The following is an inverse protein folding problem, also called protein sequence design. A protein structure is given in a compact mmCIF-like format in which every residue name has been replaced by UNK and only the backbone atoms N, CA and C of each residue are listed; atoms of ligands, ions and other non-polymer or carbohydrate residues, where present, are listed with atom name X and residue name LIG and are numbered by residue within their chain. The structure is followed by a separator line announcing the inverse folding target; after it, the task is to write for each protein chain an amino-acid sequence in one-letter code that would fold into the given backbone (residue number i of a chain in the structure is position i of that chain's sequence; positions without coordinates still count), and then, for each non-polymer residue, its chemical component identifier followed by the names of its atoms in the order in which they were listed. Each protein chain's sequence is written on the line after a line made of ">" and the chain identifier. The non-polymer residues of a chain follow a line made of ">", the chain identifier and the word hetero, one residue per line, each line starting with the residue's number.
data_IF_095050521156
#
_entry.id   IF_095050521156
#
_cell.length_a   1.000
_cell.length_b   1.000
_cell.length_c   1.000
_cell.angle_alpha   90.00
_cell.angle_beta   90.00
_cell.angle_gamma   90.00
#
_symmetry.space_group_name_H-M   'P 1'
#
loop_
_entity.id
_entity.type
_entity.pdbx_description
1 polymer ?
#
# COMPACT_ATOMS: atom_id res chain seq x y z
N UNK A 1 9.96 -18.43 -8.28
CA UNK A 1 8.41 -17.74 -8.22
C UNK A 1 8.56 -16.71 -7.65
N UNK A 2 8.01 -15.43 -8.04
CA UNK A 2 8.10 -14.58 -6.98
C UNK A 2 6.43 -14.75 -6.32
N UNK A 3 6.41 -14.59 -5.08
CA UNK A 3 4.53 -14.87 -4.76
C UNK A 3 3.88 -13.69 -5.42
N UNK A 4 2.80 -13.69 -6.26
CA UNK A 4 2.37 -13.09 -6.60
C UNK A 4 0.82 -12.54 -5.93
N UNK A 5 0.23 -11.21 -5.76
CA UNK A 5 -0.21 -10.33 -5.24
C UNK A 5 -1.24 -10.29 -6.08
N UNK A 6 -2.84 -10.61 -6.12
CA UNK A 6 -3.66 -9.96 -7.14
C UNK A 6 -4.19 -9.41 -6.44
N UNK A 7 -4.70 -8.10 -6.89
CA UNK A 7 -6.06 -7.01 -6.77
C UNK A 7 -6.98 -6.99 -7.39
N UNK A 8 -8.05 -7.79 -6.87
CA UNK A 8 -9.30 -7.86 -7.21
C UNK A 8 -10.20 -6.57 -7.02
N UNK A 9 -10.68 -5.69 -8.05
CA UNK A 9 -11.05 -4.61 -8.95
C UNK A 9 -12.48 -4.67 -8.57
N UNK A 10 -13.33 -4.57 -7.82
CA UNK A 10 -14.88 -4.77 -8.18
C UNK A 10 -15.56 -3.19 -8.36
N UNK A 11 -15.03 -2.50 -9.34
CA UNK A 11 -15.77 -1.62 -9.96
C UNK A 11 -15.95 -3.01 -11.52
N UNK A 12 -17.63 -1.55 -12.26
CA UNK A 12 -17.86 -2.69 -13.23
C UNK A 12 -17.20 -2.20 -14.32
N UNK A 13 -16.57 -1.43 -14.31
CA UNK A 13 -15.41 -0.34 -15.72
C UNK A 13 -14.13 0.29 -15.17
N UNK A 14 -13.31 -0.51 -15.17
CA UNK A 14 -12.21 0.18 -15.27
C UNK A 14 -11.62 0.60 -16.52
N UNK A 15 -10.30 1.17 -16.33
CA UNK A 15 -9.74 2.16 -16.94
C UNK A 15 -10.17 3.59 -17.68
N UNK A 16 -11.43 3.66 -17.46
CA UNK A 16 -12.01 4.81 -18.67
C UNK A 16 -11.51 6.38 -18.14
N UNK A 17 -11.18 6.07 -16.51
CA UNK A 17 -10.39 7.79 -16.03
C UNK A 17 -8.90 7.92 -16.59
N UNK A 18 -8.07 7.12 -17.32
CA UNK A 18 -7.16 6.61 -17.52
C UNK A 18 -6.05 7.16 -16.41
N UNK A 19 -5.11 7.27 -16.47
CA UNK A 19 -3.64 7.70 -15.97
C UNK A 19 -3.54 9.03 -15.40
N UNK A 20 -3.44 9.17 -14.44
CA UNK A 20 -2.54 10.78 -14.71
C UNK A 20 -1.38 11.50 -14.52
N UNK A 21 -0.91 12.45 -15.02
CA UNK A 21 1.15 12.43 -15.11
C UNK A 21 1.51 11.95 -13.76
N UNK A 22 2.90 11.28 -13.41
CA UNK A 22 3.64 10.86 -12.43
C UNK A 22 4.49 12.44 -12.45
N UNK A 23 4.30 13.35 -11.87
CA UNK A 23 4.53 14.75 -10.93
C UNK A 23 5.11 14.47 -9.93
N UNK A 24 5.96 15.44 -9.07
CA UNK A 24 6.41 15.06 -7.62
C UNK A 24 6.32 16.71 -7.07
N UNK A 25 5.59 16.90 -6.18
CA UNK A 25 5.78 17.58 -5.22
C UNK A 25 6.94 18.46 -4.47
N UNK A 26 7.00 19.74 -4.10
CA UNK A 26 8.02 20.27 -3.70
C UNK A 26 8.80 19.50 -2.23
N UNK A 27 7.68 18.82 -1.57
CA UNK A 27 8.15 18.17 -0.45
C UNK A 27 8.19 16.51 -0.51
N UNK A 28 8.93 16.34 -1.95
CA UNK A 28 8.79 14.73 -2.60
C UNK A 28 7.41 13.70 -2.72
N UNK A 29 6.59 14.22 -2.32
CA UNK A 29 5.64 13.54 -2.65
C UNK A 29 4.94 13.82 -4.25
N UNK A 30 4.46 12.46 -4.59
CA UNK A 30 3.85 12.47 -5.91
C UNK A 30 2.59 13.06 -5.87
N UNK A 31 2.38 14.18 -6.63
CA UNK A 31 0.96 14.63 -6.91
C UNK A 31 -0.12 13.88 -6.98
N UNK A 32 -0.41 13.25 -7.64
CA UNK A 32 -1.40 12.11 -7.93
C UNK A 32 -1.85 10.56 -7.71
N UNK A 33 -0.40 10.35 -7.09
CA UNK A 33 -0.42 8.75 -7.00
C UNK A 33 -0.16 8.74 -5.15
N UNK A 34 -0.60 7.40 -5.17
CA UNK A 34 -0.59 7.32 -3.90
C UNK A 34 0.90 6.32 -3.23
N UNK A 35 1.55 6.35 -4.24
CA UNK A 35 2.67 5.24 -3.94
C UNK A 35 3.31 5.78 -4.76
N UNK A 36 4.68 5.08 -5.17
CA UNK A 36 6.27 5.82 -6.50
C UNK A 36 5.53 4.21 -7.35
N UNK A 37 5.18 3.00 -6.96
CA UNK A 37 4.56 2.06 -8.36
C UNK A 37 3.75 1.66 -7.99
N UNK A 38 3.55 0.47 -8.45
CA UNK A 38 2.16 -0.41 -8.78
C UNK A 38 2.48 -1.88 -7.86
N UNK A 39 2.26 -1.95 -6.31
CA UNK A 39 2.72 -3.08 -5.98
C UNK A 39 1.98 -4.72 -6.45
N UNK A 40 0.58 -4.30 -7.15
CA UNK A 40 -0.40 -5.12 -7.26
C UNK A 40 0.79 -6.11 -8.43
N UNK A 41 0.87 -7.40 -7.79
CA UNK A 41 1.51 -8.44 -9.35
C UNK A 41 0.66 -8.78 -10.47
N UNK A 42 -0.72 -8.32 -9.99
CA UNK A 42 -1.54 -8.29 -11.29
C UNK A 42 -3.23 -7.49 -11.00
N UNK A 43 -3.83 -7.27 -12.33
CA UNK A 43 -4.86 -6.86 -11.78
C UNK A 43 -5.75 -7.81 -12.52
N UNK A 44 -7.33 -7.72 -11.42
CA UNK A 44 -8.64 -8.63 -12.21
C UNK A 44 -9.37 -7.51 -12.20
N UNK A 45 -10.40 -6.99 -13.54
CA UNK A 45 -11.30 -6.22 -13.54
C UNK A 45 -12.46 -7.42 -14.34
N UNK A 46 -13.52 -6.55 -14.06
CA UNK A 46 -14.66 -7.20 -15.47
C UNK A 46 -14.97 -6.57 -16.14
N UNK A 47 -14.93 -5.77 -16.47
CA UNK A 47 -14.66 -4.64 -17.55
C UNK A 47 -13.65 -3.41 -18.25
N UNK A 48 -12.99 -3.89 -18.96
CA UNK A 48 -11.97 -2.64 -19.34
C UNK A 48 -11.88 -1.92 -20.19
N UNK A 49 -12.29 -0.54 -19.82
CA UNK A 49 -11.89 0.68 -21.29
C UNK A 49 -10.83 1.07 -21.76
N UNK A 50 -10.72 0.43 -22.66
CA UNK A 50 -9.82 1.25 -24.09
C UNK A 50 -9.44 2.56 -24.20
N UNK A 51 -10.74 2.97 -24.08
CA UNK A 51 -10.35 4.79 -23.91
C UNK A 51 -10.73 5.50 -22.62
N UNK A 52 -10.40 6.68 -22.55
CA UNK A 52 -10.53 7.43 -21.54
C UNK A 52 -10.36 9.04 -21.54
N UNK A 53 -10.86 9.23 -20.81
CA UNK A 53 -11.38 11.25 -21.26
C UNK A 53 -11.16 11.83 -19.61
N UNK A 54 -10.52 11.33 -18.46
CA UNK A 54 -10.26 12.06 -17.51
C UNK A 54 -9.59 13.71 -18.35
N UNK A 55 -10.07 14.69 -17.78
CA UNK A 55 -9.14 15.79 -18.01
C UNK A 55 -7.82 15.73 -17.67
N UNK A 56 -7.36 15.58 -16.65
CA UNK A 56 -5.97 14.90 -15.92
C UNK A 56 -5.47 13.87 -16.27
N UNK A 57 -5.97 12.87 -17.63
CA UNK A 57 -5.43 11.54 -17.81
C UNK A 57 -4.12 12.33 -19.02
N UNK A 58 -3.22 11.52 -18.84
CA UNK A 58 -1.68 11.54 -19.11
C UNK A 58 -1.71 10.17 -20.34
N UNK A 59 -1.58 9.01 -19.94
CA UNK A 59 -1.87 7.51 -20.28
C UNK A 59 -3.34 7.20 -19.99
N UNK A 60 -3.33 5.51 -20.87
CA UNK A 60 -4.05 4.56 -20.40
C UNK A 60 -3.77 3.66 -19.44
N UNK A 61 -4.54 3.30 -18.82
CA UNK A 61 -4.01 1.94 -17.43
C UNK A 61 -3.23 0.73 -18.04
N UNK A 62 -3.82 0.86 -19.05
CA UNK A 62 -2.85 -0.81 -20.11
C UNK A 62 -1.60 -0.21 -20.51
N UNK A 63 -1.38 0.98 -20.82
CA UNK A 63 0.19 1.60 -21.00
C UNK A 63 0.58 1.80 -19.68
N UNK A 64 0.44 2.13 -18.95
CA UNK A 64 0.84 2.11 -17.49
C UNK A 64 1.19 0.44 -17.02
N UNK A 65 0.34 -0.57 -16.92
CA UNK A 65 0.62 -1.60 -16.50
C UNK A 65 1.58 -2.21 -17.39
N UNK A 66 1.30 -2.66 -18.36
CA UNK A 66 2.83 -3.04 -19.36
C UNK A 66 4.12 -2.14 -19.24
N UNK A 67 4.10 -0.44 -18.65
CA UNK A 67 4.87 -0.36 -18.50
C UNK A 67 5.70 -1.22 -16.59
N UNK A 68 4.68 -1.10 -15.83
CA UNK A 68 5.17 -1.82 -15.14
C UNK A 68 5.81 -3.10 -14.65
N UNK A 69 4.79 -3.86 -15.73
CA UNK A 69 5.11 -5.44 -15.97
C UNK A 69 3.95 -5.63 -15.53
N UNK A 70 2.77 -5.44 -14.99
CA UNK A 70 1.93 -6.12 -14.49
C UNK A 70 0.73 -6.35 -15.29
N UNK A 71 0.32 -7.52 -15.62
CA UNK A 71 -0.60 -7.99 -16.33
C UNK A 71 -2.40 -7.69 -15.56
N UNK A 72 -2.47 -7.53 -16.59
CA UNK A 72 -4.65 -7.15 -16.30
C UNK A 72 -5.24 -8.53 -16.77
N UNK A 73 -6.21 -8.88 -15.95
CA UNK A 73 -7.21 -10.26 -16.85
C UNK A 73 -8.36 -9.41 -16.71
N UNK A 74 -9.56 -8.94 -17.73
CA UNK A 74 -10.82 -9.02 -18.06
C UNK A 74 -11.87 -10.00 -18.33
N UNK A 75 -13.03 -9.78 -18.02
CA UNK A 75 -14.05 -10.99 -18.21
C UNK A 75 -14.10 -11.97 -17.11
N UNK A 76 -13.90 -11.35 -15.45
CA UNK A 76 -13.92 -12.47 -14.51
C UNK A 76 -15.23 -11.48 -13.95
N UNK A 77 -16.24 -12.27 -13.45
CA UNK A 77 -16.86 -11.54 -12.23
C UNK A 77 -16.61 -11.37 -10.93
N UNK A 78 -15.93 -10.23 -10.93
CA UNK A 78 -14.87 -9.92 -9.64
C UNK A 78 -15.76 -9.96 -8.21
N UNK A 79 -17.50 -9.47 -8.57
CA UNK A 79 -18.33 -9.61 -7.04
C UNK A 79 -18.57 -10.57 -6.53
N UNK A 80 -18.78 -11.83 -7.63
CA UNK A 80 -18.54 -13.12 -7.51
C UNK A 80 -17.23 -13.38 -6.87
N UNK A 81 -16.19 -13.12 -6.96
CA UNK A 81 -14.74 -13.31 -6.32
C UNK A 81 -14.65 -12.51 -5.33
N UNK A 82 -14.85 -11.33 -5.05
CA UNK A 82 -15.01 -10.77 -3.51
C UNK A 82 -16.00 -11.87 -3.13
N UNK A 83 -17.06 -12.04 -3.34
CA UNK A 83 -17.85 -13.15 -2.36
C UNK A 83 -17.39 -13.80 -1.36
N UNK A 84 -16.55 -14.83 -2.50
CA UNK A 84 -15.68 -16.21 -2.34
C UNK A 84 -14.84 -15.44 -1.29
N UNK A 85 -13.55 -14.75 -1.58
CA UNK A 85 -12.72 -14.46 -0.62
C UNK A 85 -12.89 -13.98 0.92
N UNK A 86 -15.09 -13.00 0.45
CA UNK A 86 -15.10 -12.78 2.15
C UNK A 86 -15.11 -13.88 3.00
N UNK A 87 -15.96 -15.16 2.27
CA UNK A 87 -16.71 -16.26 2.87
C UNK A 87 -14.91 -16.59 3.40
N UNK A 88 -14.26 -17.11 2.44
CA UNK A 88 -13.42 -18.09 2.23
C UNK A 88 -11.70 -17.16 3.53
N UNK A 89 -11.41 -16.49 3.33
CA UNK A 89 -10.12 -15.84 3.62
C UNK A 89 -9.75 -15.17 2.20
N UNK A 90 -8.29 -15.47 2.46
CA UNK A 90 -7.38 -15.43 1.59
C UNK A 90 -7.16 -16.25 1.11
N UNK A 91 -7.07 -16.90 -0.33
CA UNK A 91 -6.82 -17.42 -1.28
C UNK A 91 -5.72 -17.76 -2.04
N UNK A 92 -4.77 -18.47 -2.42
CA UNK A 92 -4.19 -19.06 -3.47
C UNK A 92 -4.68 -19.40 -4.43
N UNK A 93 -4.24 -18.37 -5.84
CA UNK A 93 -4.62 -18.89 -7.10
C UNK A 93 -3.86 -18.38 -8.10
N UNK A 94 -3.70 -19.40 -9.39
CA UNK A 94 -3.01 -19.18 -10.28
C UNK A 94 -3.61 -18.55 -11.72
N UNK A 95 -2.76 -17.97 -12.53
CA UNK A 95 -3.29 -17.53 -13.81
C UNK A 95 -2.75 -18.47 -14.90
N UNK A 96 -3.22 -19.47 -15.91
CA UNK A 96 -2.74 -20.59 -16.66
C UNK A 96 -3.28 -20.15 -17.83
N UNK A 97 -2.08 -19.70 -18.74
CA UNK A 97 -2.33 -20.18 -20.58
C UNK A 97 -2.56 -21.67 -20.82
N UNK A 98 -3.49 -21.39 -21.76
CA UNK A 98 -3.93 -22.96 -22.61
C UNK A 98 -2.86 -23.91 -22.58
N UNK A 99 -1.32 -23.48 -22.96
CA UNK A 99 -0.55 -24.15 -23.21
C UNK A 99 0.56 -25.20 -21.92
N UNK A 100 -0.13 -23.90 -20.43
CA UNK A 100 0.84 -24.36 -19.54
C UNK A 100 -0.09 -25.45 -18.49
N UNK A 101 1.00 -26.04 -17.90
CA UNK A 101 0.74 -27.38 -17.38
C UNK A 101 0.07 -26.69 -15.99
N UNK A 102 -1.44 -27.84 -15.90
CA UNK A 102 -2.28 -27.15 -14.28
C UNK A 102 -1.46 -27.47 -12.91
N UNK A 103 -0.01 -28.17 -13.17
CA UNK A 103 0.23 -28.71 -11.41
C UNK A 103 1.83 -27.64 -11.51
N UNK A 104 1.86 -26.71 -12.04
CA UNK A 104 2.42 -25.46 -11.41
C UNK A 104 2.55 -25.19 -10.13
N UNK A 105 3.35 -25.35 -9.52
CA UNK A 105 3.28 -24.86 -7.38
C UNK A 105 2.62 -23.61 -7.59
N UNK A 106 1.64 -23.44 -6.75
CA UNK A 106 0.95 -22.37 -6.52
C UNK A 106 2.30 -21.46 -5.59
N UNK A 107 3.09 -20.31 -5.49
CA UNK A 107 4.12 -19.63 -4.72
C UNK A 107 3.38 -19.63 -3.41
N UNK A 108 4.26 -19.94 -2.63
CA UNK A 108 4.40 -19.62 -0.96
C UNK A 108 3.79 -18.61 -1.03
N UNK A 109 2.49 -18.38 0.16
CA UNK A 109 2.52 -16.95 0.79
C UNK A 109 2.92 -16.69 2.07
N UNK A 110 2.53 -18.07 3.06
CA UNK A 110 2.09 -18.04 4.29
C UNK A 110 3.83 -17.87 4.73
N UNK A 111 4.26 -17.15 5.94
CA UNK A 111 5.50 -16.21 6.62
C UNK A 111 5.78 -15.04 6.12
N UNK A 112 5.55 -14.81 4.72
CA UNK A 112 5.93 -13.48 4.31
C UNK A 112 5.19 -12.60 4.89
N UNK A 113 6.43 -11.44 5.39
CA UNK A 113 6.12 -9.89 5.66
C UNK A 113 5.76 -9.40 4.73
N UNK A 114 4.90 -8.86 4.51
CA UNK A 114 4.15 -7.84 3.51
C UNK A 114 4.04 -6.78 3.88
N UNK A 115 4.13 -6.50 5.12
CA UNK A 115 4.85 -4.98 5.64
C UNK A 115 6.29 -4.40 5.58
N UNK A 116 7.47 -5.24 5.84
CA UNK A 116 8.66 -5.37 5.11
C UNK A 116 8.98 -5.13 3.58
N UNK A 117 8.03 -5.64 2.84
CA UNK A 117 8.22 -5.38 1.33
C UNK A 117 7.69 -4.39 1.09
N UNK A 118 6.88 -3.13 1.34
CA UNK A 118 6.04 -2.30 0.57
C UNK A 118 6.89 -0.75 1.75
N UNK A 119 7.29 -1.09 3.47
CA UNK A 119 7.96 -0.31 3.83
C UNK A 119 9.21 0.53 3.82
N UNK A 120 9.01 1.72 3.71
CA UNK A 120 10.54 2.22 3.36
C UNK A 120 11.50 1.61 4.43
N UNK A 121 12.88 2.07 3.75
CA UNK A 121 14.21 1.29 4.36
C UNK A 121 14.80 2.20 4.96
N UNK A 122 14.90 3.58 4.79
CA UNK A 122 15.55 4.89 5.47
C UNK A 122 14.51 5.69 5.71
N UNK A 123 15.03 6.53 6.97
CA UNK A 123 14.07 7.42 7.75
C UNK A 123 14.14 8.52 6.55
N UNK A 124 12.97 9.01 6.39
CA UNK A 124 12.54 10.46 5.59
C UNK A 124 11.41 11.58 5.98
N UNK A 125 12.10 12.67 6.40
CA UNK A 125 11.44 13.71 6.62
C UNK A 125 10.53 14.65 5.39
N UNK A 126 9.57 14.91 5.96
CA UNK A 126 8.75 16.11 5.70
C UNK A 126 8.19 17.10 6.11
N UNK A 127 8.39 18.29 5.20
CA UNK A 127 7.90 19.67 6.31
C UNK A 127 8.96 19.73 7.48
N UNK A 128 10.17 19.41 7.04
CA UNK A 128 11.31 19.68 8.73
C UNK A 128 11.04 21.83 8.80
N UNK A 129 11.23 21.78 10.21
CA UNK A 129 11.00 22.73 10.86
C UNK A 129 9.67 23.21 11.38
N UNK A 130 8.37 22.13 10.71
CA UNK A 130 7.29 22.64 11.69
C UNK A 130 7.03 22.53 13.40
N UNK A 131 6.07 23.13 13.54
CA UNK A 131 6.09 23.05 15.30
C UNK A 131 5.97 22.19 15.68
N UNK A 132 5.08 21.26 15.03
CA UNK A 132 4.85 19.85 15.68
C UNK A 132 5.20 18.40 14.89
N UNK A 133 6.03 17.44 15.49
CA UNK A 133 6.58 16.62 14.90
C UNK A 133 5.84 15.26 14.85
N UNK A 134 5.61 14.46 14.02
CA UNK A 134 4.93 13.19 13.84
C UNK A 134 5.80 11.93 13.53
N UNK A 135 6.44 10.58 14.03
CA UNK A 135 7.02 9.77 13.89
C UNK A 135 5.59 8.70 13.17
N UNK A 136 5.90 8.77 11.84
CA UNK A 136 5.27 7.86 11.03
C UNK A 136 5.65 6.60 10.97
N UNK A 137 4.90 5.74 11.60
CA UNK A 137 5.77 4.12 11.25
C UNK A 137 4.82 3.77 10.28
N UNK A 138 6.10 3.21 8.80
CA UNK A 138 5.40 2.65 7.24
C UNK A 138 5.47 1.40 7.61
N UNK A 139 4.26 1.12 7.69
CA UNK A 139 3.73 -0.28 7.01
C UNK A 139 2.83 -0.31 5.91
N UNK A 140 3.16 0.69 5.01
CA UNK A 140 2.74 0.76 3.18
C UNK A 140 2.00 1.91 3.00
N UNK A 141 2.48 3.20 3.83
CA UNK A 141 1.75 4.13 4.14
C UNK A 141 1.31 4.80 2.56
N UNK A 142 0.05 5.08 2.20
CA UNK A 142 -0.10 5.79 1.12
C UNK A 142 0.03 7.72 0.87
N UNK A 143 0.51 8.29 -0.02
CA UNK A 143 1.13 9.59 -0.23
C UNK A 143 0.33 10.31 0.46
N UNK A 144 -1.63 10.25 0.81
CA UNK A 144 -2.41 11.32 0.63
C UNK A 144 -2.35 11.38 2.18
N UNK A 145 -2.06 10.46 3.04
CA UNK A 145 -2.03 10.69 4.60
C UNK A 145 -0.86 11.08 4.78
N UNK A 146 0.05 10.93 4.64
CA UNK A 146 1.37 12.06 4.50
C UNK A 146 1.38 13.53 3.97
N UNK A 147 0.87 13.71 3.03
CA UNK A 147 0.18 14.74 2.31
C UNK A 147 -0.84 15.52 3.97
N UNK A 148 -1.77 14.85 4.20
CA UNK A 148 -2.70 15.44 5.39
C UNK A 148 -1.96 16.25 6.30
N UNK A 149 -1.02 15.59 6.87
CA UNK A 149 -0.35 15.37 7.90
C UNK A 149 0.43 16.93 7.65
N UNK A 150 1.64 16.69 6.52
CA UNK A 150 2.29 18.05 5.81
C UNK A 150 0.87 19.41 5.92
N UNK A 151 -0.22 19.27 5.43
CA UNK A 151 -1.17 20.64 5.12
C UNK A 151 -1.65 20.87 6.46
N UNK A 152 -1.61 19.87 7.75
CA UNK A 152 -1.63 20.60 8.57
C UNK A 152 -0.93 21.35 9.38
N UNK A 153 0.06 21.55 9.09
CA UNK A 153 1.83 22.24 9.60
C UNK A 153 2.27 21.22 10.62
N UNK A 154 2.15 19.61 10.07
CA UNK A 154 3.36 18.75 11.35
C UNK A 154 4.58 18.88 9.79
N UNK A 155 5.57 18.55 10.79
CA UNK A 155 6.80 17.90 10.70
C UNK A 155 6.27 16.24 10.41
N UNK A 156 6.68 15.46 9.32
CA UNK A 156 6.47 14.05 9.74
C UNK A 156 7.88 13.54 9.33
N UNK A 157 7.79 12.66 10.34
CA UNK A 157 9.29 11.79 10.41
C UNK A 157 8.80 10.22 10.19
N UNK A 158 8.83 9.93 8.52
CA UNK A 158 8.63 8.63 8.11
C UNK A 158 9.09 7.64 8.51
N UNK A 159 9.30 6.24 9.21
CA UNK A 159 10.61 5.77 9.37
C UNK A 159 10.10 4.19 8.69
N UNK A 160 11.14 3.39 8.63
CA UNK A 160 10.40 1.61 8.29
C UNK A 160 9.66 1.65 9.80
N UNK A 161 8.52 0.36 9.36
CA UNK A 161 7.88 -0.81 9.80
C UNK A 161 8.56 -0.94 11.43
N UNK A 162 9.59 -1.76 11.68
CA UNK A 162 10.57 -1.98 12.72
C UNK A 162 11.83 -1.31 12.90
N UNK A 163 11.42 0.07 13.07
CA UNK A 163 12.07 1.22 13.82
C UNK A 163 12.51 0.75 15.05
N UNK A 164 13.13 1.53 15.68
CA UNK A 164 13.05 1.69 17.10
C UNK A 164 13.13 3.23 17.07
N UNK A 165 12.20 3.79 17.55
CA UNK A 165 12.16 5.43 17.30
C UNK A 165 11.48 6.20 19.03
N UNK A 166 11.84 4.98 20.14
CA UNK A 166 11.66 5.53 21.34
C UNK A 166 12.71 6.24 21.69
N UNK A 167 13.77 6.67 21.21
CA UNK A 167 14.59 7.56 22.03
C UNK A 167 14.16 9.06 21.09
N UNK A 168 13.68 8.96 20.13
CA UNK A 168 13.25 10.36 19.15
C UNK A 168 12.71 11.13 19.87
N UNK A 169 12.58 12.38 19.46
CA UNK A 169 12.13 13.60 19.86
C UNK A 169 10.80 14.15 18.96
N UNK A 170 9.61 13.72 19.79
CA UNK A 170 8.64 13.67 18.36
C UNK A 170 7.24 14.07 19.32
N UNK A 171 5.89 14.79 19.19
CA UNK A 171 5.11 15.02 19.61
C UNK A 171 3.45 14.20 19.30
N UNK A 172 3.69 13.08 18.52
CA UNK A 172 2.53 11.89 18.16
C UNK A 172 3.37 11.07 17.24
N UNK A 173 2.59 9.21 17.75
CA UNK A 173 2.87 8.93 16.75
C UNK A 173 1.68 7.81 15.67
N UNK A 174 2.17 7.55 14.53
CA UNK A 174 0.92 7.61 13.31
C UNK A 174 1.56 6.20 13.00
N UNK A 175 1.02 5.20 13.47
CA UNK A 175 0.98 3.69 13.01
C UNK A 175 0.09 4.00 11.05
N UNK A 176 0.85 3.53 10.35
CA UNK A 176 0.55 3.84 8.75
C UNK A 176 -0.52 2.48 8.57
N UNK A 177 -1.28 2.42 7.69
CA UNK A 177 -1.94 1.18 6.83
C UNK A 177 -0.66 0.85 6.01
N UNK A 178 -0.99 -0.77 5.82
CA UNK A 178 -0.40 -2.11 5.30
C UNK A 178 -1.15 -2.70 4.63
N UNK A 179 -0.31 -3.69 4.24
CA UNK A 179 -0.78 -5.16 3.92
C UNK A 179 -0.22 -6.46 4.44
N UNK A 180 -1.02 -7.08 4.75
CA UNK A 180 -0.62 -8.42 5.26
C UNK A 180 -1.03 -8.83 6.59
N UNK A 181 -0.65 -9.94 7.01
CA UNK A 181 -0.97 -9.90 9.01
C UNK A 181 -0.04 -9.23 9.63
N UNK A 182 -1.09 -8.94 10.68
CA UNK A 182 -0.60 -7.75 11.53
C UNK A 182 0.62 -9.11 12.49
N UNK A 183 -0.02 -9.96 12.71
CA UNK A 183 0.98 -11.15 13.37
C UNK A 183 2.27 -11.25 12.97
N UNK A 184 2.37 -11.13 11.79
CA UNK A 184 4.21 -10.61 11.24
C UNK A 184 5.01 -9.96 11.16
N UNK A 185 4.35 -8.45 12.20
CA UNK A 185 4.84 -6.97 12.37
C UNK A 185 5.20 -7.16 13.74
N UNK A 186 5.85 -8.34 14.74
CA UNK A 186 6.12 -7.91 16.09
C UNK A 186 6.91 -7.50 16.58
N UNK A 187 8.03 -7.22 16.02
CA UNK A 187 9.26 -6.04 15.82
C UNK A 187 8.23 -4.60 16.38
N UNK A 188 7.15 -3.92 15.87
CA UNK A 188 6.61 -3.14 15.68
C UNK A 188 5.85 -2.87 16.78
N UNK A 189 5.14 -4.14 17.16
CA UNK A 189 4.13 -4.41 18.30
C UNK A 189 5.22 -4.00 19.16
N UNK A 190 6.90 -4.70 19.70
CA UNK A 190 7.09 -4.47 20.90
C UNK A 190 7.68 -3.12 21.30
N UNK A 191 8.23 -2.90 19.74
CA UNK A 191 8.28 -1.23 19.78
C UNK A 191 7.30 0.13 20.73
N UNK A 192 5.93 -0.47 19.93
CA UNK A 192 5.29 0.14 20.24
C UNK A 192 4.92 0.34 21.61
N UNK A 193 4.66 -1.37 21.85
CA UNK A 193 4.41 -1.78 23.43
C UNK A 193 5.54 -0.72 25.00
N UNK A 194 6.85 -0.44 24.39
CA UNK A 194 8.03 -0.01 24.52
C UNK A 194 7.97 1.08 24.75
N UNK A 195 7.08 2.30 23.49
CA UNK A 195 6.90 3.58 23.27
C UNK A 195 4.98 3.78 24.67
N UNK A 196 4.33 3.13 24.53
CA UNK A 196 3.21 2.97 25.35
C UNK A 196 3.68 3.43 26.85
N UNK A 197 5.14 2.43 27.34
CA UNK A 197 5.28 2.11 28.50
C UNK A 197 5.70 3.48 29.13
N UNK A 198 6.55 4.35 28.11
CA UNK A 198 7.61 5.40 28.70
C UNK A 198 7.15 6.41 28.39
N UNK A 199 5.80 6.73 27.71
CA UNK A 199 5.39 8.04 27.39
C UNK A 199 3.95 7.97 27.25
N UNK A 200 3.05 9.14 27.63
CA UNK A 200 1.72 9.27 27.25
C UNK A 200 1.10 10.31 25.99
N UNK A 201 2.72 9.96 25.01
CA UNK A 201 2.33 10.89 23.50
C UNK A 201 1.08 10.50 23.14
N UNK A 202 -0.21 11.14 22.24
CA UNK A 202 -1.05 10.54 21.11
C UNK A 202 -0.64 9.51 20.38
N UNK A 203 -1.70 8.95 19.94
CA UNK A 203 -1.02 7.51 18.89
C UNK A 203 -2.06 7.61 18.45
N UNK A 204 -2.32 7.23 17.00
CA UNK A 204 -2.89 7.12 16.25
C UNK A 204 -3.15 6.08 15.31
N UNK A 205 -3.92 4.79 14.79
CA UNK A 205 -3.47 4.31 13.81
C UNK A 205 -4.68 4.36 12.62
N UNK A 206 -4.21 3.78 11.44
CA UNK A 206 -5.23 3.27 10.54
C UNK A 206 -4.85 2.09 9.63
N UNK A 207 -6.01 1.57 9.86
CA UNK A 207 -5.81 -0.37 8.93
C UNK A 207 -5.15 -1.11 9.59
N UNK A 208 -3.80 -1.48 9.15
CA UNK A 208 -2.87 -2.30 9.73
C UNK A 208 -2.50 -1.53 11.04
N UNK A 209 -2.33 -0.12 11.29
CA UNK A 209 -1.67 0.57 12.82
C UNK A 209 -2.92 0.34 13.59
N UNK A 210 -4.11 0.22 13.23
CA UNK A 210 -5.31 0.25 14.43
C UNK A 210 -4.96 -1.15 14.99
N UNK A 211 -4.66 -2.08 13.50
CA UNK A 211 -5.28 -3.49 14.46
C UNK A 211 -3.55 -3.70 15.16
N UNK A 212 -2.15 -3.17 14.94
CA UNK A 212 -1.34 -3.28 15.86
C UNK A 212 -1.43 -2.53 17.38
N UNK A 213 -2.10 -1.82 17.56
CA UNK A 213 -2.91 -0.85 19.12
C UNK A 213 -3.36 -1.98 19.45
#
# INVERSE_FOLDING_TARGET
>A
MRPLRFDNVSYPLVGNYGVPPFTVEKNGLATFMESDKIYASAIIVSDYSEAYSHWNANESLADWLKREGVPGITGIDTRQLTKVLREHGVMMGKILFDDEPENIPTAEYEGVNWVDKVSCKDIIRYNEGAGRKVVLVDCGVKNNIIRCLINRGVEVIRVPWNYDYTDMDFDGLFLANGPGDPDMCVDAVEILKKQMSASRKPICGICMGNQLL
#
